data_IF_265799783375
#
_entry.id   IF_265799783375
#
_cell.length_a   1.000
_cell.length_b   1.000
_cell.length_c   1.000
_cell.angle_alpha   90.00
_cell.angle_beta   90.00
_cell.angle_gamma   90.00
#
_symmetry.space_group_name_H-M   'P 1'
#
loop_
_entity.id
_entity.type
_entity.pdbx_description
1 polymer ?
#
# COMPACT_ATOMS: atom_id res chain seq x y z
N UNK A 1 -25.82 13.84 -37.92
CA UNK A 1 -25.36 14.43 -36.90
C UNK A 1 -25.03 13.65 -36.11
N UNK A 2 -23.25 12.86 -36.28
CA UNK A 2 -22.11 11.58 -35.68
C UNK A 2 -21.81 12.15 -34.15
N UNK A 3 -22.34 11.71 -33.15
CA UNK A 3 -21.75 12.27 -31.58
C UNK A 3 -20.51 11.11 -31.53
N UNK A 4 -19.37 11.64 -31.72
CA UNK A 4 -18.16 10.92 -31.28
C UNK A 4 -18.72 10.38 -29.93
N UNK A 5 -17.94 9.35 -29.60
CA UNK A 5 -18.20 9.27 -28.16
C UNK A 5 -17.27 9.28 -27.37
N UNK A 6 -17.53 10.24 -26.79
CA UNK A 6 -15.98 10.70 -25.48
C UNK A 6 -15.11 9.98 -25.01
N UNK A 7 -13.63 10.56 -25.50
CA UNK A 7 -12.79 9.67 -24.75
C UNK A 7 -12.56 9.12 -23.23
N UNK A 8 -11.41 8.20 -23.07
CA UNK A 8 -11.67 7.69 -22.01
C UNK A 8 -10.90 8.79 -20.51
N UNK A 9 -10.28 9.83 -20.99
CA UNK A 9 -9.78 10.89 -20.16
C UNK A 9 -11.39 11.67 -19.81
N UNK A 10 -12.33 12.20 -20.96
CA UNK A 10 -13.60 12.90 -20.69
C UNK A 10 -14.64 11.84 -19.28
N UNK A 11 -14.63 10.10 -19.90
CA UNK A 11 -15.18 9.51 -19.15
C UNK A 11 -14.88 9.09 -17.72
N UNK A 12 -13.31 9.25 -17.05
CA UNK A 12 -12.84 9.34 -16.45
C UNK A 12 -12.81 10.64 -15.23
N UNK A 13 -12.86 12.30 -16.18
CA UNK A 13 -13.42 13.34 -15.12
C UNK A 13 -14.59 13.24 -15.46
N UNK A 14 -15.51 13.01 -15.70
CA UNK A 14 -16.81 13.08 -15.84
C UNK A 14 -17.38 11.44 -14.32
N UNK A 15 -16.84 10.77 -14.50
CA UNK A 15 -17.01 9.83 -13.46
C UNK A 15 -16.27 10.41 -11.74
N UNK A 16 -15.74 10.88 -12.02
CA UNK A 16 -14.65 11.83 -10.98
C UNK A 16 -15.66 12.99 -10.58
N UNK A 17 -16.07 14.06 -11.50
CA UNK A 17 -16.66 14.78 -11.34
C UNK A 17 -18.38 13.97 -10.49
N UNK A 18 -19.33 13.09 -10.75
CA UNK A 18 -20.36 12.80 -10.76
C UNK A 18 -19.88 12.24 -8.77
N UNK A 19 -18.84 11.77 -8.91
CA UNK A 19 -18.59 10.64 -7.81
C UNK A 19 -18.03 12.01 -6.50
N UNK A 20 -17.14 12.94 -6.73
CA UNK A 20 -17.24 13.87 -5.78
C UNK A 20 -17.98 14.85 -5.27
N UNK A 21 -18.63 15.21 -6.36
CA UNK A 21 -19.63 16.80 -6.77
C UNK A 21 -20.82 16.63 -6.80
N UNK A 22 -21.42 14.97 -6.96
CA UNK A 22 -22.64 14.72 -7.06
C UNK A 22 -23.44 15.49 -8.93
N UNK A 23 -22.48 16.06 -9.21
CA UNK A 23 -22.97 16.29 -10.95
C UNK A 23 -21.83 16.11 -12.11
N UNK A 24 -22.48 16.06 -13.28
CA UNK A 24 -22.26 15.72 -14.45
C UNK A 24 -20.88 17.05 -14.71
N UNK A 25 -19.52 16.37 -15.64
CA UNK A 25 -18.24 17.50 -15.92
C UNK A 25 -19.18 18.25 -16.34
N UNK A 26 -20.01 18.60 -17.42
CA UNK A 26 -20.85 19.18 -18.49
C UNK A 26 -21.22 20.43 -17.77
N UNK A 27 -21.91 20.07 -16.56
CA UNK A 27 -22.63 21.11 -15.22
C UNK A 27 -21.49 21.75 -14.48
N UNK A 28 -20.40 21.64 -15.19
CA UNK A 28 -19.62 22.40 -13.80
C UNK A 28 -18.99 23.72 -14.18
N UNK A 29 -18.17 24.59 -13.44
CA UNK A 29 -17.25 26.00 -14.24
C UNK A 29 -16.34 25.45 -14.53
N UNK A 30 -15.79 26.66 -15.59
CA UNK A 30 -14.89 25.82 -16.21
C UNK A 30 -13.59 25.54 -15.52
N UNK A 31 -13.26 26.38 -14.38
CA UNK A 31 -11.98 26.29 -13.07
C UNK A 31 -12.31 24.83 -12.76
N UNK A 32 -13.70 24.23 -12.19
CA UNK A 32 -13.87 23.19 -11.56
C UNK A 32 -13.97 21.54 -12.44
N UNK A 33 -13.96 21.76 -13.83
CA UNK A 33 -14.22 20.80 -14.74
C UNK A 33 -12.58 20.51 -14.89
N UNK A 34 -11.81 21.34 -15.00
CA UNK A 34 -10.56 21.44 -15.43
C UNK A 34 -9.91 20.34 -14.29
N UNK A 35 -9.82 21.04 -13.05
CA UNK A 35 -9.28 20.07 -11.92
C UNK A 35 -10.02 18.60 -11.81
N UNK A 36 -10.87 17.90 -12.15
CA UNK A 36 -11.04 16.87 -12.99
C UNK A 36 -11.11 16.14 -14.15
N UNK A 37 -10.31 17.30 -14.89
CA UNK A 37 -9.82 16.61 -16.18
C UNK A 37 -8.26 16.50 -16.40
N UNK A 38 -7.32 17.35 -15.04
CA UNK A 38 -6.40 17.52 -14.41
C UNK A 38 -6.24 15.93 -14.09
N UNK A 39 -7.23 15.60 -13.01
CA UNK A 39 -7.37 14.21 -12.13
C UNK A 39 -7.45 13.15 -13.23
N UNK A 40 -8.23 13.24 -14.04
CA UNK A 40 -8.47 12.06 -15.26
C UNK A 40 -7.13 12.02 -15.89
N UNK A 41 -6.01 13.34 -16.07
CA UNK A 41 -4.73 12.90 -17.05
C UNK A 41 -3.85 11.83 -16.00
N UNK A 42 -3.89 12.81 -14.20
CA UNK A 42 -3.25 12.14 -13.38
C UNK A 42 -3.30 10.48 -13.23
N UNK A 43 -4.29 10.03 -13.63
CA UNK A 43 -4.94 8.84 -14.02
C UNK A 43 -4.88 7.77 -14.96
N UNK A 44 -4.37 8.25 -15.73
CA UNK A 44 -4.19 7.81 -17.35
C UNK A 44 -2.65 7.59 -17.26
N UNK A 45 -1.82 8.75 -16.65
CA UNK A 45 -0.71 8.77 -16.02
C UNK A 45 0.13 7.62 -15.46
N UNK A 46 -0.76 7.42 -14.58
CA UNK A 46 -0.35 6.21 -13.65
C UNK A 46 -0.86 4.96 -13.77
N UNK A 47 -1.91 4.54 -14.83
CA UNK A 47 -2.05 3.51 -15.17
C UNK A 47 -0.99 3.14 -16.74
N UNK A 48 -0.42 4.10 -17.47
CA UNK A 48 0.72 4.21 -18.24
C UNK A 48 1.76 4.07 -17.58
N UNK A 49 2.10 4.10 -16.44
CA UNK A 49 3.56 4.17 -15.71
C UNK A 49 3.76 2.80 -15.36
N UNK A 50 5.09 2.88 -15.14
CA UNK A 50 5.84 1.49 -14.98
C UNK A 50 5.21 0.44 -13.51
N UNK A 51 5.05 -0.22 -13.67
CA UNK A 51 4.52 -1.09 -12.82
C UNK A 51 5.24 -0.98 -11.54
N UNK A 52 5.64 -0.94 -10.30
CA UNK A 52 6.17 -1.23 -9.48
C UNK A 52 5.72 -1.48 -8.13
N UNK A 53 6.35 -2.36 -7.58
CA UNK A 53 5.89 -3.45 -6.48
C UNK A 53 6.63 -2.29 -5.27
N UNK A 54 5.35 -1.85 -4.48
CA UNK A 54 5.47 -0.88 -3.66
C UNK A 54 5.63 -2.03 -2.44
N UNK A 55 5.23 -3.05 -1.87
CA UNK A 55 4.92 -4.02 -0.79
C UNK A 55 4.72 -5.42 -1.14
N UNK A 56 5.73 -5.95 -0.17
CA UNK A 56 5.36 -7.55 -0.26
C UNK A 56 4.80 -7.79 0.88
N UNK A 57 3.75 -8.70 1.11
CA UNK A 57 2.87 -9.35 2.35
C UNK A 57 3.28 -10.64 2.43
N UNK A 58 3.77 -10.77 3.53
CA UNK A 58 4.52 -12.35 4.42
C UNK A 58 3.31 -12.57 5.54
N UNK A 59 2.00 -14.04 5.14
CA UNK A 59 1.20 -14.45 5.87
C UNK A 59 1.29 -15.89 5.87
N UNK A 60 1.24 -16.65 7.26
CA UNK A 60 1.74 -17.65 7.53
C UNK A 60 0.38 -18.39 7.12
N UNK A 61 -0.90 -17.85 7.11
CA UNK A 61 -2.69 -18.56 7.32
C UNK A 61 -2.68 -18.31 6.11
N UNK A 62 -3.43 -19.41 5.29
CA UNK A 62 -3.97 -19.75 4.02
C UNK A 62 -5.05 -18.35 3.26
N UNK A 63 -5.23 -18.18 2.32
CA UNK A 63 -5.93 -17.46 1.53
C UNK A 63 -7.49 -17.58 1.90
N UNK A 64 -7.80 -16.43 2.21
CA UNK A 64 -9.57 -16.48 2.48
C UNK A 64 -9.61 -16.47 3.88
N UNK A 65 -8.57 -16.60 4.45
CA UNK A 65 -9.12 -16.91 6.24
C UNK A 65 -9.15 -15.99 7.00
N UNK A 66 -10.11 -15.37 7.88
CA UNK A 66 -10.60 -14.06 8.65
C UNK A 66 -9.35 -13.62 9.09
N UNK A 67 -8.57 -14.21 9.80
CA UNK A 67 -7.47 -13.58 10.89
C UNK A 67 -6.19 -13.56 10.21
N UNK A 68 -6.14 -13.95 8.36
CA UNK A 68 -5.09 -13.41 7.73
C UNK A 68 -4.40 -12.09 8.21
N UNK A 69 -5.23 -11.18 8.55
CA UNK A 69 -5.33 -9.79 8.23
C UNK A 69 -3.93 -9.72 9.35
N UNK A 70 -4.13 -9.97 10.64
CA UNK A 70 -3.65 -9.64 11.76
C UNK A 70 -2.13 -10.76 12.19
N UNK A 71 -1.76 -11.53 11.09
CA UNK A 71 -1.28 -12.43 11.14
C UNK A 71 0.37 -12.11 10.58
N UNK A 72 -0.44 -11.35 9.23
CA UNK A 72 0.94 -10.63 8.12
C UNK A 72 1.70 -9.83 9.22
N UNK A 73 3.23 -9.90 8.29
CA UNK A 73 4.16 -8.99 7.84
C UNK A 73 3.95 -8.32 6.31
N UNK A 74 3.98 -7.16 6.88
CA UNK A 74 4.72 -6.20 5.31
C UNK A 74 6.06 -5.84 5.47
N UNK A 75 6.31 -6.20 4.28
CA UNK A 75 7.65 -5.31 3.54
C UNK A 75 7.34 -4.31 2.67
N UNK A 76 7.61 -2.86 2.83
CA UNK A 76 7.00 -1.97 2.66
C UNK A 76 7.99 -0.68 1.90
N UNK A 77 7.70 -0.75 0.70
CA UNK A 77 9.04 0.60 0.06
C UNK A 77 8.77 2.07 0.78
N UNK A 78 9.70 2.43 1.09
CA UNK A 78 9.62 3.84 1.31
C UNK A 78 10.18 4.65 0.45
N UNK A 79 9.70 6.10 0.65
CA UNK A 79 10.41 7.46 0.16
C UNK A 79 11.62 7.74 -0.21
N UNK A 80 12.64 6.82 0.69
CA UNK A 80 13.91 6.72 0.15
C UNK A 80 14.29 5.87 -0.47
N UNK A 81 13.88 4.66 -1.44
CA UNK A 81 13.58 3.65 -2.36
C UNK A 81 14.20 2.56 -1.19
N UNK A 82 14.44 2.57 -0.07
CA UNK A 82 14.88 1.54 0.60
C UNK A 82 13.12 0.82 1.44
N UNK A 83 13.59 -0.36 2.10
CA UNK A 83 12.12 -1.39 2.73
C UNK A 83 12.75 -1.52 4.21
N UNK A 84 10.99 -1.36 4.58
CA UNK A 84 10.95 -1.28 5.97
C UNK A 84 10.05 -2.56 6.32
N UNK A 85 10.35 -3.26 7.31
CA UNK A 85 9.11 -4.56 7.89
C UNK A 85 8.14 -3.78 8.63
N UNK A 86 7.19 -3.90 8.48
CA UNK A 86 6.22 -3.60 9.40
C UNK A 86 4.90 -4.30 10.02
N UNK A 87 4.48 -4.37 10.78
CA UNK A 87 3.53 -4.92 11.31
C UNK A 87 2.69 -4.28 12.45
N UNK A 88 1.32 -3.92 12.20
CA UNK A 88 0.58 -3.11 13.15
C UNK A 88 0.72 -1.84 13.56
N UNK A 89 1.96 -1.10 13.22
CA UNK A 89 2.29 0.07 13.28
C UNK A 89 3.92 -0.49 14.14
N UNK A 90 4.09 -1.41 14.06
CA UNK A 90 5.43 -1.65 14.90
C UNK A 90 6.63 -2.00 13.49
N UNK A 91 7.97 -1.17 13.63
CA UNK A 91 9.30 -1.74 12.60
C UNK A 91 9.88 -2.63 13.49
N UNK A 92 10.60 -3.58 12.55
CA UNK A 92 11.62 -4.74 13.16
C UNK A 92 12.78 -4.26 12.44
N UNK A 93 13.46 -4.09 13.45
CA UNK A 93 14.94 -3.97 13.81
C UNK A 93 15.82 -4.94 13.08
N UNK A 94 16.97 -4.80 12.36
CA UNK A 94 18.01 -5.77 12.41
C UNK A 94 18.35 -6.83 13.20
N UNK A 95 18.22 -6.83 14.36
CA UNK A 95 18.39 -7.67 15.44
C UNK A 95 16.99 -8.75 15.60
N UNK A 96 15.82 -8.48 14.62
CA UNK A 96 14.34 -9.28 14.94
C UNK A 96 13.45 -8.35 15.91
N UNK A 97 13.81 -7.38 16.97
CA UNK A 97 13.26 -7.13 17.63
C UNK A 97 12.12 -6.03 17.29
N UNK A 98 10.89 -5.66 17.79
CA UNK A 98 9.72 -5.13 17.09
C UNK A 98 9.38 -3.90 17.96
N UNK A 99 9.64 -2.63 17.39
CA UNK A 99 9.35 -1.52 18.02
C UNK A 99 8.11 -0.27 17.71
N UNK A 100 7.45 0.21 18.36
CA UNK A 100 6.27 0.86 17.80
C UNK A 100 6.48 2.27 17.34
N UNK A 101 6.64 1.91 16.00
CA UNK A 101 6.86 3.54 15.30
C UNK A 101 6.42 4.74 15.52
N UNK A 102 5.10 5.19 16.10
CA UNK A 102 4.94 6.58 16.39
C UNK A 102 5.30 7.40 17.48
N UNK A 103 6.19 6.72 17.80
CA UNK A 103 6.97 7.23 18.80
C UNK A 103 8.13 7.76 18.80
N UNK A 104 9.00 7.50 17.90
CA UNK A 104 9.95 7.41 17.44
C UNK A 104 10.41 8.81 16.06
N UNK A 105 11.42 9.69 15.79
CA UNK A 105 11.88 10.43 14.80
C UNK A 105 11.96 9.32 13.62
N UNK A 106 12.17 10.76 12.72
CA UNK A 106 12.69 9.72 11.04
C UNK A 106 13.94 9.45 11.00
N UNK A 107 14.64 9.83 11.67
CA UNK A 107 16.12 9.16 11.56
C UNK A 107 16.31 7.58 12.29
N UNK A 108 15.49 7.45 13.38
CA UNK A 108 15.00 6.20 13.95
C UNK A 108 14.42 4.92 12.80
N UNK A 109 13.61 5.96 11.91
CA UNK A 109 12.94 4.34 10.88
C UNK A 109 13.93 4.75 9.86
N UNK A 110 14.97 5.76 9.56
CA UNK A 110 15.91 5.14 8.87
C UNK A 110 16.91 4.12 9.04
N UNK A 111 16.93 4.00 10.02
CA UNK A 111 17.76 2.86 10.49
C UNK A 111 17.23 1.90 10.55
N UNK A 112 15.58 1.61 10.16
CA UNK A 112 15.30 0.42 9.98
C UNK A 112 14.68 0.31 8.55
N UNK A 113 15.41 1.03 7.80
CA UNK A 113 15.40 0.45 6.35
C UNK A 113 16.17 -0.16 5.50
N UNK A 114 16.48 -0.76 5.14
CA UNK A 114 16.84 -2.36 4.33
C UNK A 114 16.80 -2.22 3.05
N UNK A 115 18.04 -2.66 2.47
CA UNK A 115 17.62 -3.44 0.95
C UNK A 115 16.38 -4.43 1.19
N UNK A 116 15.91 -4.52 -0.24
CA UNK A 116 14.77 -5.47 -0.44
C UNK A 116 14.92 -7.05 0.09
N UNK A 117 15.77 -7.59 -0.42
CA UNK A 117 16.73 -9.18 0.01
C UNK A 117 16.71 -8.73 1.44
N UNK A 118 17.60 -8.44 2.41
CA UNK A 118 17.40 -8.09 3.54
C UNK A 118 15.86 -8.30 4.11
N UNK A 119 15.56 -6.81 3.87
CA UNK A 119 13.98 -6.87 4.27
C UNK A 119 13.09 -8.18 4.23
N UNK A 120 12.79 -8.82 2.90
CA UNK A 120 12.25 -10.17 2.87
C UNK A 120 13.02 -11.49 3.66
N UNK A 121 14.15 -11.40 3.87
CA UNK A 121 14.86 -12.06 4.74
C UNK A 121 14.05 -11.98 6.37
N UNK A 122 14.65 -10.73 6.76
CA UNK A 122 14.14 -10.19 8.16
C UNK A 122 12.62 -10.77 8.83
N UNK A 123 12.05 -10.57 7.54
CA UNK A 123 10.08 -10.39 7.58
C UNK A 123 10.02 -11.95 7.46
N UNK A 124 10.49 -12.74 6.87
CA UNK A 124 10.59 -14.45 6.44
C UNK A 124 11.52 -15.39 8.17
N UNK A 125 11.91 -14.76 8.41
CA UNK A 125 13.22 -14.91 10.08
C UNK A 125 11.42 -14.76 10.99
N UNK A 126 11.18 -13.55 10.56
CA UNK A 126 10.16 -13.20 11.71
C UNK A 126 8.48 -13.64 11.89
N UNK A 127 8.21 -14.31 10.80
CA UNK A 127 6.53 -14.84 10.79
C UNK A 127 6.46 -15.17 11.22
N UNK A 128 7.71 -16.88 11.22
CA UNK A 128 7.35 -17.79 12.90
C UNK A 128 7.09 -17.39 13.99
N UNK A 129 7.48 -16.25 14.24
CA UNK A 129 7.48 -15.59 15.72
C UNK A 129 6.19 -14.89 16.31
N UNK A 130 5.36 -14.64 15.36
CA UNK A 130 4.25 -13.96 15.24
C UNK A 130 3.39 -14.57 16.01
N UNK A 131 2.60 -13.69 17.29
CA UNK A 131 2.09 -14.53 18.33
C UNK A 131 0.33 -14.26 17.51
N UNK A 132 -0.58 -15.51 17.62
CA UNK A 132 -1.81 -15.18 17.79
C UNK A 132 -2.23 -16.32 19.19
N UNK A 133 -3.17 -14.91 19.54
CA UNK A 133 -3.47 -15.17 21.57
C UNK A 133 -2.20 -15.84 22.41
N UNK A 134 -1.94 -16.63 22.54
CA UNK A 134 -0.90 -17.59 23.53
C UNK A 134 0.04 -18.17 22.84
N UNK A 135 0.03 -18.60 21.17
CA UNK A 135 0.83 -19.54 20.67
C UNK A 135 1.68 -18.53 19.85
N UNK A 136 2.58 -19.06 19.15
CA UNK A 136 2.87 -17.99 17.52
C UNK A 136 2.77 -18.95 16.48
N UNK A 137 2.89 -18.48 15.32
CA UNK A 137 2.61 -19.13 14.46
C UNK A 137 3.31 -20.30 14.10
N UNK A 138 4.47 -20.13 13.89
CA UNK A 138 5.03 -21.37 14.09
C UNK A 138 4.97 -22.46 14.49
N UNK A 139 4.51 -22.55 15.92
CA UNK A 139 4.00 -23.36 16.95
C UNK A 139 2.89 -24.29 16.56
N UNK A 140 2.02 -23.26 15.63
CA UNK A 140 0.37 -23.45 15.06
C UNK A 140 0.74 -24.74 13.45
N UNK A 141 1.11 -24.31 13.37
CA UNK A 141 1.74 -25.19 11.77
C UNK A 141 3.00 -26.33 11.72
N UNK A 142 3.25 -26.28 13.09
CA UNK A 142 4.66 -27.22 13.77
C UNK A 142 5.76 -26.84 12.51
N UNK A 143 6.30 -25.39 12.45
CA UNK A 143 7.32 -25.36 11.28
C UNK A 143 8.48 -24.51 12.91
#
# INVERSE_FOLDING_TARGET
MTVTAPSSRERIADTLARTYDGQPLAGMRDEHAELHTEAADAVLAALESDVEVTSYRIALLPHGHPMRGFTAITVRLCDSGRWQVDRLGFLLDVQGRWEQAGKHPHEWRAEREFDLETAIRLARAAAPLVRVGDSTVGSLLDL
#
